data_IF_136169988590
#
_entry.id   IF_136169988590
#
_cell.length_a   1.000
_cell.length_b   1.000
_cell.length_c   1.000
_cell.angle_alpha   90.00
_cell.angle_beta   90.00
_cell.angle_gamma   90.00
#
_symmetry.space_group_name_H-M   'P 1'
#
loop_
_entity.id
_entity.type
_entity.pdbx_description
1 polymer ?
#
# COMPACT_ATOMS: atom_id res chain seq x y z
N UNK A 1 9.98 60.26 -30.09
CA UNK A 1 8.98 59.77 -28.51
C UNK A 1 8.10 58.54 -29.23
N UNK A 2 9.17 57.37 -28.74
CA UNK A 2 8.72 55.72 -29.01
C UNK A 2 7.57 55.42 -27.94
N UNK A 3 6.35 55.17 -28.26
CA UNK A 3 5.66 54.14 -27.62
C UNK A 3 5.34 53.00 -27.61
N UNK A 4 6.13 52.24 -26.80
CA UNK A 4 6.17 51.42 -26.74
C UNK A 4 4.77 50.17 -27.07
N UNK A 5 5.47 48.89 -27.64
CA UNK A 5 4.19 47.66 -28.03
C UNK A 5 3.60 47.05 -26.87
N UNK A 6 2.59 46.82 -26.59
CA UNK A 6 1.88 46.13 -25.53
C UNK A 6 1.88 44.80 -26.35
N UNK A 7 1.93 43.77 -25.14
CA UNK A 7 2.54 42.48 -25.84
C UNK A 7 1.18 41.66 -26.38
N UNK A 8 1.04 41.41 -27.63
CA UNK A 8 0.32 40.69 -28.12
C UNK A 8 -0.37 39.18 -27.33
N UNK A 9 -1.26 39.37 -26.84
CA UNK A 9 -1.49 37.76 -26.04
C UNK A 9 -1.49 36.90 -26.97
N UNK A 10 -0.91 36.00 -27.75
CA UNK A 10 -0.90 35.11 -28.59
C UNK A 10 -1.34 33.56 -27.81
N UNK A 11 -2.34 33.60 -28.13
CA UNK A 11 -2.81 31.78 -28.29
C UNK A 11 -2.91 31.14 -27.33
N UNK A 12 -4.14 31.14 -26.52
CA UNK A 12 -4.74 30.26 -25.96
C UNK A 12 -5.35 29.15 -26.86
N UNK A 13 -4.58 28.94 -27.51
CA UNK A 13 -4.80 27.74 -28.99
C UNK A 13 -5.88 26.73 -28.13
N UNK A 14 -6.97 26.85 -28.22
CA UNK A 14 -8.36 26.05 -28.24
C UNK A 14 -7.67 24.92 -28.42
N UNK A 15 -7.33 24.07 -27.65
CA UNK A 15 -7.16 22.60 -28.29
C UNK A 15 -8.53 22.15 -27.94
N UNK A 16 -9.49 21.89 -29.52
CA UNK A 16 -9.99 21.10 -29.84
C UNK A 16 -10.65 19.41 -29.01
N UNK A 17 -10.36 19.48 -27.35
CA UNK A 17 -10.58 18.25 -26.61
C UNK A 17 -11.66 18.18 -26.91
N UNK A 18 -12.28 16.87 -26.92
CA UNK A 18 -13.67 16.03 -27.08
C UNK A 18 -13.73 16.88 -26.07
N UNK A 19 -15.15 16.95 -25.58
CA UNK A 19 -15.42 17.21 -23.97
C UNK A 19 -15.28 16.27 -22.94
N UNK A 20 -15.03 16.18 -21.86
CA UNK A 20 -15.52 14.94 -20.95
C UNK A 20 -16.86 14.93 -21.27
N UNK A 21 -16.82 13.66 -21.31
CA UNK A 21 -18.48 13.00 -21.38
C UNK A 21 -19.05 12.86 -20.00
N UNK A 22 -19.45 13.55 -19.22
CA UNK A 22 -20.06 13.00 -17.85
C UNK A 22 -20.89 11.83 -17.79
N UNK A 23 -20.69 10.71 -16.66
CA UNK A 23 -21.35 9.40 -16.99
C UNK A 23 -22.82 9.73 -16.38
N UNK A 24 -23.63 9.43 -16.96
CA UNK A 24 -25.18 9.21 -16.76
C UNK A 24 -25.36 8.61 -15.25
N UNK A 25 -25.77 9.10 -14.45
CA UNK A 25 -25.88 8.16 -12.93
C UNK A 25 -27.13 7.33 -12.86
N UNK A 26 -27.79 7.15 -13.70
CA UNK A 26 -28.52 5.70 -14.14
C UNK A 26 -27.96 4.84 -14.94
N UNK A 27 -26.77 4.94 -15.48
CA UNK A 27 -26.10 3.85 -15.79
C UNK A 27 -25.76 2.70 -15.03
N UNK A 28 -25.70 2.60 -14.11
CA UNK A 28 -25.40 1.82 -12.90
C UNK A 28 -24.67 2.35 -11.39
N UNK A 29 -24.45 1.47 -10.85
CA UNK A 29 -23.52 1.74 -9.21
C UNK A 29 -22.13 2.81 -9.92
N UNK A 30 -21.43 2.14 -10.60
CA UNK A 30 -19.96 2.73 -11.06
C UNK A 30 -20.30 3.57 -11.63
N UNK A 31 -21.23 4.26 -12.56
CA UNK A 31 -21.36 5.36 -12.99
C UNK A 31 -21.70 6.48 -12.15
N UNK A 32 -22.80 6.09 -11.74
CA UNK A 32 -23.22 6.90 -10.34
C UNK A 32 -21.86 7.72 -8.93
N UNK A 33 -21.05 6.54 -8.96
CA UNK A 33 -19.75 7.04 -8.43
C UNK A 33 -19.23 7.85 -9.24
N UNK A 34 -18.64 7.37 -10.17
CA UNK A 34 -18.25 8.34 -11.47
C UNK A 34 -18.51 9.75 -11.31
N UNK A 35 -19.55 10.05 -11.67
CA UNK A 35 -20.79 11.26 -11.59
C UNK A 35 -20.43 11.87 -10.17
N UNK A 36 -20.14 11.21 -9.38
CA UNK A 36 -20.03 12.05 -7.75
C UNK A 36 -18.39 11.94 -7.88
N UNK A 37 -18.01 11.81 -8.40
CA UNK A 37 -16.59 12.71 -9.07
C UNK A 37 -16.41 13.60 -9.29
N UNK A 38 -17.10 13.84 -10.59
CA UNK A 38 -17.14 14.91 -10.90
C UNK A 38 -18.09 16.14 -10.53
N UNK A 39 -18.69 16.01 -9.80
CA UNK A 39 -19.17 16.82 -8.77
C UNK A 39 -18.15 17.78 -7.93
N UNK A 40 -17.78 16.58 -7.26
CA UNK A 40 -16.58 16.92 -6.67
C UNK A 40 -15.55 17.73 -7.01
N UNK A 41 -14.93 17.09 -8.23
CA UNK A 41 -14.46 18.29 -9.54
C UNK A 41 -14.39 19.34 -9.72
N UNK A 42 -15.86 19.53 -9.88
CA UNK A 42 -16.54 20.91 -10.29
C UNK A 42 -16.38 21.98 -9.10
N UNK A 43 -16.68 21.22 -7.98
CA UNK A 43 -16.78 22.02 -6.73
C UNK A 43 -15.43 22.63 -6.06
N UNK A 44 -14.27 21.56 -6.18
CA UNK A 44 -13.23 22.07 -6.09
C UNK A 44 -12.66 23.27 -7.43
N UNK A 45 -13.30 23.55 -8.17
CA UNK A 45 -13.00 24.56 -9.34
C UNK A 45 -12.25 23.79 -10.40
N UNK A 46 -12.58 22.45 -11.04
CA UNK A 46 -12.57 21.64 -11.97
C UNK A 46 -11.03 21.72 -12.57
N UNK A 47 -10.18 21.46 -11.93
CA UNK A 47 -8.75 21.17 -11.79
C UNK A 47 -8.45 20.00 -13.01
N UNK A 48 -7.41 20.21 -14.15
CA UNK A 48 -7.35 18.71 -14.82
C UNK A 48 -6.65 17.33 -14.04
N UNK A 49 -6.66 16.35 -14.61
CA UNK A 49 -6.21 15.43 -13.88
C UNK A 49 -4.89 15.51 -13.80
N UNK A 50 -4.37 16.22 -14.70
CA UNK A 50 -2.61 16.03 -14.73
C UNK A 50 -2.16 17.24 -13.74
N UNK A 51 -3.17 17.94 -13.08
CA UNK A 51 -2.86 19.34 -12.05
C UNK A 51 -3.23 18.54 -10.74
N UNK A 52 -4.00 17.72 -10.59
CA UNK A 52 -4.44 16.59 -9.30
C UNK A 52 -2.70 15.79 -9.37
N UNK A 53 -2.93 15.16 -10.12
CA UNK A 53 -1.60 14.08 -9.98
C UNK A 53 -0.30 15.06 -9.66
N UNK A 54 0.08 15.74 -10.46
CA UNK A 54 1.13 16.95 -10.08
C UNK A 54 1.61 17.76 -9.08
N UNK A 55 0.62 18.68 -9.61
CA UNK A 55 0.22 20.36 -8.53
C UNK A 55 -0.48 19.67 -7.21
N UNK A 56 -1.43 18.76 -6.98
CA UNK A 56 -2.13 18.68 -6.08
C UNK A 56 -1.82 17.28 -5.19
N UNK A 57 -0.75 16.83 -5.78
CA UNK A 57 -0.20 15.29 -5.17
C UNK A 57 -0.86 14.11 -5.18
N UNK A 58 -1.97 14.34 -5.83
CA UNK A 58 -2.38 12.76 -5.64
C UNK A 58 -1.51 11.81 -6.48
N UNK A 59 -1.46 10.52 -5.59
CA UNK A 59 -0.33 9.33 -5.76
C UNK A 59 -1.32 8.52 -6.65
N UNK A 60 -2.45 9.02 -7.19
CA UNK A 60 -2.66 8.12 -8.68
C UNK A 60 -2.42 9.10 -9.38
N UNK A 61 -1.79 8.14 -10.83
CA UNK A 61 -1.64 9.10 -12.20
C UNK A 61 -2.98 9.49 -12.73
N UNK A 62 -2.58 9.96 -14.09
CA UNK A 62 -3.34 11.51 -14.62
C UNK A 62 -4.23 10.04 -14.93
N UNK A 63 -4.09 8.96 -15.97
CA UNK A 63 -4.55 8.09 -16.99
C UNK A 63 -5.71 7.68 -15.41
N UNK A 64 -5.11 6.59 -14.63
CA UNK A 64 -6.39 6.30 -13.58
C UNK A 64 -6.75 6.82 -13.05
N UNK A 65 -6.87 8.60 -12.53
CA UNK A 65 -7.60 9.47 -11.87
C UNK A 65 -8.65 9.76 -13.64
N UNK A 66 -8.56 9.68 -14.06
CA UNK A 66 -9.50 9.71 -15.48
C UNK A 66 -9.83 8.63 -15.83
N UNK A 67 -9.43 7.32 -15.86
CA UNK A 67 -10.15 6.22 -16.00
C UNK A 67 -11.15 6.12 -14.98
N UNK A 68 -11.11 7.18 -13.43
CA UNK A 68 -12.06 6.75 -12.63
C UNK A 68 -13.16 7.91 -12.90
N UNK A 69 -12.70 8.78 -13.75
CA UNK A 69 -14.17 9.64 -13.30
C UNK A 69 -15.02 9.38 -14.82
N UNK A 70 -14.44 8.18 -15.66
CA UNK A 70 -15.22 7.53 -17.04
C UNK A 70 -16.40 6.84 -16.61
N UNK A 71 -16.59 6.16 -15.37
CA UNK A 71 -17.52 5.52 -15.01
C UNK A 71 -17.87 4.15 -15.60
N UNK A 72 -16.57 3.18 -16.51
CA UNK A 72 -16.51 2.51 -17.33
C UNK A 72 -16.60 0.87 -16.32
N UNK A 73 -15.34 1.27 -15.34
CA UNK A 73 -15.05 0.06 -14.60
C UNK A 73 -14.75 0.87 -13.32
N UNK A 74 -15.13 -0.30 -12.13
CA UNK A 74 -14.90 0.40 -10.62
C UNK A 74 -13.43 0.74 -10.54
N UNK A 75 -13.17 2.42 -10.18
CA UNK A 75 -11.65 2.18 -9.87
C UNK A 75 -11.44 1.38 -8.61
N UNK A 76 -9.62 1.25 -8.19
CA UNK A 76 -9.53 0.66 -6.62
C UNK A 76 -9.61 1.93 -5.99
N UNK A 77 -9.76 1.62 -4.35
CA UNK A 77 -10.29 2.60 -3.27
C UNK A 77 -9.03 3.61 -3.43
N UNK A 78 -7.66 3.20 -3.89
CA UNK A 78 -6.69 3.57 -3.59
C UNK A 78 -7.09 5.24 -4.67
N UNK A 79 -7.54 4.73 -5.79
CA UNK A 79 -7.77 6.03 -6.92
C UNK A 79 -8.30 6.73 -6.37
N UNK A 80 -9.38 5.99 -5.87
CA UNK A 80 -10.98 7.25 -5.81
C UNK A 80 -10.33 7.80 -4.19
N UNK A 81 -9.82 7.33 -3.34
CA UNK A 81 -9.04 8.11 -2.35
C UNK A 81 -8.42 9.04 -2.97
N UNK A 82 -7.43 8.93 -3.46
CA UNK A 82 -6.23 10.08 -4.11
C UNK A 82 -7.04 11.14 -5.06
N UNK A 83 -8.20 10.35 -5.83
CA UNK A 83 -8.84 12.00 -6.28
C UNK A 83 -9.55 12.74 -5.19
N UNK A 84 -10.22 12.42 -4.37
CA UNK A 84 -11.34 12.65 -3.41
C UNK A 84 -10.16 13.47 -2.76
N UNK A 85 -9.06 12.80 -1.88
CA UNK A 85 -8.22 13.51 -0.89
C UNK A 85 -7.60 15.03 -1.62
N UNK A 86 -7.53 14.94 -2.79
CA UNK A 86 -6.75 16.04 -2.81
C UNK A 86 -7.83 17.20 -3.31
N UNK A 87 -8.87 17.36 -3.62
CA UNK A 87 -10.24 18.30 -3.51
C UNK A 87 -10.96 18.31 -2.54
N UNK A 88 -11.36 16.94 -1.70
CA UNK A 88 -11.93 17.14 -0.64
C UNK A 88 -11.06 18.11 0.37
N UNK A 89 -10.36 17.65 0.89
CA UNK A 89 -9.04 17.78 1.60
C UNK A 89 -8.50 19.03 1.08
N UNK A 90 -6.97 18.64 0.43
CA UNK A 90 -6.02 19.67 0.33
C UNK A 90 -7.03 21.32 -0.02
N UNK A 91 -8.22 20.77 -1.36
CA UNK A 91 -8.86 21.84 -1.84
C UNK A 91 -9.60 22.51 -1.18
N UNK A 92 -10.63 21.96 -0.78
CA UNK A 92 -12.11 22.41 0.00
C UNK A 92 -12.09 22.45 1.52
N UNK A 93 -11.07 21.61 1.81
CA UNK A 93 -10.74 22.19 3.47
C UNK A 93 -11.59 21.34 4.08
N UNK A 94 -12.47 19.99 3.71
CA UNK A 94 -13.23 19.25 4.20
C UNK A 94 -12.71 18.23 5.42
N UNK A 95 -13.27 17.63 6.58
CA UNK A 95 -12.89 16.83 7.71
C UNK A 95 -12.34 15.73 6.99
N UNK A 96 -11.26 15.18 7.27
CA UNK A 96 -10.54 14.03 6.50
C UNK A 96 -10.97 12.26 6.79
N UNK A 97 -11.80 12.39 7.73
CA UNK A 97 -12.33 11.08 8.49
C UNK A 97 -14.18 10.96 7.99
N UNK A 98 -14.82 12.09 7.93
CA UNK A 98 -15.90 11.97 7.41
C UNK A 98 -15.63 11.69 6.27
N UNK A 99 -14.79 12.98 5.19
CA UNK A 99 -15.07 12.58 3.86
C UNK A 99 -14.36 11.17 3.40
N UNK A 100 -13.45 10.61 4.04
CA UNK A 100 -12.90 9.11 3.74
C UNK A 100 -14.32 7.73 4.11
N UNK A 101 -15.03 8.03 5.15
CA UNK A 101 -16.20 7.21 5.52
C UNK A 101 -17.24 7.63 4.33
N UNK A 102 -17.48 8.82 4.08
CA UNK A 102 -18.42 9.19 3.16
C UNK A 102 -18.27 8.32 1.78
N UNK A 103 -17.32 8.45 1.06
CA UNK A 103 -16.55 8.15 0.09
C UNK A 103 -16.15 7.08 -0.09
N UNK A 104 -15.57 6.02 1.48
CA UNK A 104 -15.86 4.86 1.50
C UNK A 104 -16.91 3.85 1.23
N UNK A 105 -18.26 4.55 1.76
CA UNK A 105 -19.57 3.69 1.29
C UNK A 105 -19.89 3.97 -0.09
N UNK A 106 -19.97 5.35 -0.67
CA UNK A 106 -20.16 5.45 -2.02
C UNK A 106 -19.57 4.53 -2.55
N UNK A 107 -18.49 4.14 -2.57
CA UNK A 107 -17.63 2.87 -3.26
C UNK A 107 -17.87 1.62 -2.74
N UNK A 108 -17.73 1.54 -1.98
CA UNK A 108 -18.32 -0.23 -1.36
C UNK A 108 -20.20 -0.26 -2.02
N UNK A 109 -20.78 0.68 -1.86
CA UNK A 109 -21.97 0.99 -3.24
C UNK A 109 -21.89 0.01 -4.17
N UNK A 110 -20.80 0.68 -4.98
CA UNK A 110 -20.50 0.87 -6.16
C UNK A 110 -20.00 -0.63 -6.42
N UNK A 111 -19.12 -1.38 -5.89
CA UNK A 111 -18.68 -2.22 -5.61
C UNK A 111 -19.58 -3.63 -5.38
N UNK A 112 -20.72 -3.57 -4.68
CA UNK A 112 -21.84 -4.76 -4.29
C UNK A 112 -22.66 -4.45 -5.70
N UNK A 113 -22.88 -3.12 -5.92
CA UNK A 113 -23.67 -2.97 -7.67
C UNK A 113 -23.17 -3.81 -8.48
N UNK A 114 -21.48 -3.55 -9.22
CA UNK A 114 -20.68 -4.41 -10.24
C UNK A 114 -20.79 -6.12 -9.70
N UNK A 115 -20.88 -6.16 -8.74
CA UNK A 115 -20.44 -7.96 -8.45
C UNK A 115 -22.44 -8.62 -8.63
N UNK A 116 -23.21 -7.37 -8.28
CA UNK A 116 -24.43 -8.08 -8.36
C UNK A 116 -24.93 -8.10 -9.62
N UNK A 117 -24.78 -7.10 -10.19
CA UNK A 117 -24.43 -6.95 -11.72
C UNK A 117 -24.02 -8.57 -12.24
N UNK A 118 -22.58 -8.22 -12.36
CA UNK A 118 -22.14 -10.06 -12.29
C UNK A 118 -22.49 -11.15 -12.46
N UNK A 119 -23.23 -10.98 -11.10
CA UNK A 119 -24.11 -12.61 -10.59
C UNK A 119 -25.33 -12.86 -11.66
N UNK A 120 -26.22 -11.75 -11.89
CA UNK A 120 -27.01 -11.57 -13.32
C UNK A 120 -27.08 -11.52 -13.90
N UNK A 121 -25.39 -11.45 -15.00
CA UNK A 121 -25.40 -11.92 -16.25
C UNK A 121 -24.96 -13.15 -16.42
N UNK A 122 -24.23 -13.45 -15.17
CA UNK A 122 -24.05 -14.98 -15.15
C UNK A 122 -25.38 -16.05 -14.99
N UNK A 123 -26.02 -15.38 -14.67
CA UNK A 123 -27.70 -16.25 -14.10
C UNK A 123 -28.43 -16.53 -15.26
N UNK A 124 -28.15 -15.53 -16.48
CA UNK A 124 -28.63 -15.77 -18.09
C UNK A 124 -27.81 -16.23 -18.53
N UNK A 125 -27.78 -17.69 -18.62
CA UNK A 125 -27.85 -18.37 -19.85
C UNK A 125 -28.85 -17.97 -20.74
N UNK A 126 -28.04 -18.34 -22.31
CA UNK A 126 -28.87 -18.22 -23.63
C UNK A 126 -29.60 -19.41 -23.83
N UNK A 127 -30.83 -19.24 -23.23
CA UNK A 127 -31.90 -20.30 -23.69
C UNK A 127 -32.03 -20.52 -25.17
N UNK A 128 -31.83 -20.86 -25.51
CA UNK A 128 -32.46 -21.46 -27.14
C UNK A 128 -33.10 -22.26 -26.90
N UNK A 129 -34.80 -21.84 -27.37
CA UNK A 129 -35.43 -22.60 -27.41
C UNK A 129 -35.69 -23.04 -28.61
N UNK A 130 -36.29 -24.67 -28.25
CA UNK A 130 -36.49 -25.77 -29.33
C UNK A 130 -37.10 -25.38 -30.08
N UNK A 131 -37.72 -24.64 -30.81
CA UNK A 131 -39.30 -24.47 -31.56
C UNK A 131 -38.97 -25.99 -32.82
N UNK A 132 -40.18 -26.74 -32.91
CA UNK A 132 -40.47 -27.96 -33.62
C UNK A 132 -40.93 -27.20 -34.81
N UNK A 133 -40.38 -28.02 -36.03
CA UNK A 133 -40.99 -28.37 -37.41
C UNK A 133 -42.17 -27.24 -37.89
N UNK A 134 -41.17 -27.22 -39.04
CA UNK A 134 -41.93 -26.79 -40.60
C UNK A 134 -41.19 -26.38 -41.85
N UNK A 135 -41.28 -27.61 -42.60
CA UNK A 135 -41.00 -27.10 -44.05
C UNK A 135 -42.48 -27.47 -44.94
N UNK A 136 -42.61 -26.70 -45.83
CA UNK A 136 -41.93 -27.08 -47.08
C UNK A 136 -42.35 -25.80 -47.97
N UNK A 137 -41.43 -25.36 -48.88
CA UNK A 137 -41.15 -25.00 -50.28
C UNK A 137 -41.84 -23.76 -51.00
N UNK A 138 -41.56 -23.70 -52.02
CA UNK A 138 -40.58 -22.92 -52.56
C UNK A 138 -40.40 -21.45 -53.68
N UNK A 139 -39.57 -21.23 -54.20
CA UNK A 139 -39.07 -20.89 -55.52
C UNK A 139 -38.35 -19.74 -55.75
N UNK A 140 -37.19 -20.54 -56.83
CA UNK A 140 -35.91 -19.56 -57.38
C UNK A 140 -36.03 -18.25 -58.03
N UNK A 141 -35.07 -17.52 -58.67
CA UNK A 141 -33.84 -18.60 -58.34
C UNK A 141 -32.46 -17.16 -58.49
N UNK A 142 -30.94 -17.22 -58.55
CA UNK A 142 -29.72 -16.55 -58.97
C UNK A 142 -29.04 -15.32 -59.66
N UNK A 143 -28.26 -15.11 -59.74
CA UNK A 143 -26.91 -15.62 -60.45
C UNK A 143 -25.52 -15.22 -59.90
N UNK A 144 -24.76 -15.98 -59.32
CA UNK A 144 -23.09 -16.13 -59.48
C UNK A 144 -22.39 -14.90 -58.90
N UNK A 145 -21.37 -15.55 -58.58
CA UNK A 145 -19.95 -15.73 -59.10
C UNK A 145 -18.40 -16.28 -58.37
N UNK A 146 -18.10 -17.02 -58.27
CA UNK A 146 -17.63 -17.98 -58.19
C UNK A 146 -15.89 -17.83 -57.82
N UNK A 147 -14.85 -18.81 -57.07
CA UNK A 147 -14.09 -18.49 -56.19
C UNK A 147 -13.13 -18.59 -56.69
N UNK A 148 -11.71 -18.36 -55.63
CA UNK A 148 -10.28 -18.33 -55.41
C UNK A 148 -9.65 -19.38 -56.19
N UNK A 149 -8.30 -19.77 -56.15
CA UNK A 149 -7.95 -20.79 -55.97
C UNK A 149 -6.06 -20.62 -55.96
N UNK A 150 -5.27 -21.35 -54.86
CA UNK A 150 -4.09 -21.70 -54.72
C UNK A 150 -3.12 -22.00 -56.19
N UNK A 151 -2.08 -22.66 -55.92
CA UNK A 151 -1.46 -23.10 -55.06
C UNK A 151 0.49 -22.58 -55.03
N UNK A 152 0.86 -23.46 -54.38
CA UNK A 152 2.97 -23.48 -54.67
C UNK A 152 3.04 -24.85 -55.91
N UNK A 153 4.48 -25.13 -55.79
CA UNK A 153 5.31 -25.22 -55.12
C UNK A 153 6.75 -25.06 -55.66
N UNK A 154 7.90 -25.21 -55.34
CA UNK A 154 9.49 -25.77 -55.66
C UNK A 154 11.04 -25.21 -54.53
N UNK A 155 11.86 -26.25 -54.72
CA UNK A 155 12.94 -25.77 -54.39
C UNK A 155 13.52 -26.16 -55.62
N UNK A 156 15.49 -26.43 -55.37
CA UNK A 156 15.98 -26.66 -54.62
C UNK A 156 17.87 -26.68 -54.49
N UNK A 157 18.02 -27.30 -53.88
CA UNK A 157 19.72 -27.67 -53.68
C UNK A 157 21.32 -26.65 -53.30
N UNK A 158 21.92 -27.61 -52.80
CA UNK A 158 23.03 -27.04 -51.52
C UNK A 158 24.52 -26.71 -52.05
N UNK A 159 24.93 -25.97 -51.26
CA UNK A 159 26.78 -26.22 -50.96
C UNK A 159 27.33 -25.86 -49.81
N UNK A 160 28.47 -27.06 -49.50
CA UNK A 160 28.70 -26.83 -47.66
C UNK A 160 30.54 -26.58 -48.13
N UNK A 161 30.81 -26.44 -46.50
CA UNK A 161 32.11 -26.62 -46.66
C UNK A 161 32.67 -26.25 -45.09
N UNK A 162 33.04 -26.66 -44.03
CA UNK A 162 34.29 -26.52 -43.54
C UNK A 162 34.34 -25.84 -42.03
N UNK A 163 34.56 -26.44 -40.83
CA UNK A 163 35.57 -26.24 -39.79
C UNK A 163 36.16 -24.79 -39.28
N UNK A 164 37.15 -24.66 -37.77
CA UNK A 164 37.07 -24.04 -37.08
C UNK A 164 38.50 -22.95 -37.17
N UNK A 165 38.97 -21.99 -36.79
CA UNK A 165 39.69 -21.78 -35.50
C UNK A 165 40.21 -20.19 -35.41
N UNK A 166 40.45 -20.05 -34.27
CA UNK A 166 41.23 -18.04 -34.32
C UNK A 166 40.90 -17.60 -32.90
N UNK A 167 41.57 -18.02 -32.09
CA UNK A 167 41.47 -17.18 -30.73
C UNK A 167 41.99 -15.48 -31.15
N UNK A 168 41.29 -14.58 -29.86
CA UNK A 168 42.89 -13.57 -29.77
C UNK A 168 43.00 -13.98 -28.58
N UNK A 169 44.52 -13.01 -28.22
CA UNK A 169 45.30 -13.23 -27.15
C UNK A 169 44.91 -12.04 -26.34
N UNK A 170 45.76 -12.45 -24.62
CA UNK A 170 46.59 -11.79 -24.39
C UNK A 170 45.62 -11.05 -23.19
N UNK A 171 45.39 -11.51 -22.16
CA UNK A 171 45.05 -10.13 -20.48
C UNK A 171 45.38 -9.34 -20.18
N UNK A 172 45.29 -8.40 -19.52
CA UNK A 172 46.06 -7.47 -18.90
C UNK A 172 46.84 -7.66 -17.26
N UNK A 173 48.47 -7.55 -17.28
CA UNK A 173 49.22 -7.73 -16.42
C UNK A 173 48.68 -7.40 -15.11
N UNK A 174 49.07 -8.09 -13.91
CA UNK A 174 48.97 -7.01 -12.59
C UNK A 174 49.88 -6.27 -12.32
N UNK A 175 49.48 -5.09 -11.94
CA UNK A 175 50.91 -4.07 -10.80
C UNK A 175 50.99 -4.70 -9.89
N UNK A 176 52.25 -4.11 -8.86
CA UNK A 176 53.16 -5.04 -8.33
C UNK A 176 53.10 -4.65 -7.36
N UNK A 177 53.73 -5.92 -6.18
CA UNK A 177 53.72 -5.83 -4.33
C UNK A 177 54.88 -4.80 -4.57
N UNK A 178 54.78 -4.20 -3.36
CA UNK A 178 55.68 -3.39 -2.86
C UNK A 178 55.25 -2.22 -1.45
N UNK A 179 54.80 -2.44 -0.54
CA UNK A 179 55.72 -2.03 0.71
C UNK A 179 55.20 -2.94 1.87
N UNK A 180 56.23 -3.43 2.63
CA UNK A 180 56.59 -4.70 3.62
C UNK A 180 56.10 -4.14 4.95
N UNK A 181 55.57 -4.53 5.98
CA UNK A 181 55.32 -4.19 7.40
C UNK A 181 56.88 -4.44 7.77
N UNK A 182 56.91 -3.48 9.01
CA UNK A 182 58.44 -3.72 9.69
C UNK A 182 57.76 -3.83 11.49
N UNK A 183 58.19 -5.19 11.70
CA UNK A 183 58.49 -5.49 12.68
C UNK A 183 59.14 -5.19 14.08
N UNK A 184 58.66 -4.72 15.50
CA UNK A 184 58.75 -4.98 16.77
C UNK A 184 60.70 -3.86 16.90
N UNK A 185 60.53 -3.75 18.35
CA UNK A 185 60.11 -4.83 19.53
C UNK A 185 59.90 -3.83 20.61
N UNK A 186 58.97 -4.10 21.82
CA UNK A 186 58.73 -3.66 22.81
C UNK A 186 59.85 -4.03 24.07
N UNK A 187 60.28 -4.42 25.42
CA UNK A 187 59.49 -3.56 26.15
C UNK A 187 60.00 -3.13 27.41
N UNK A 188 59.17 -2.61 28.34
CA UNK A 188 58.91 -2.27 29.80
C UNK A 188 57.70 -2.15 30.64
N UNK A 189 57.52 -2.65 31.48
CA UNK A 189 57.07 -2.83 32.47
C UNK A 189 57.35 -1.91 33.84
N UNK A 190 56.10 -1.79 34.91
CA UNK A 190 55.43 -2.59 35.22
C UNK A 190 54.26 -1.87 36.53
N UNK A 191 53.90 -3.24 37.22
CA UNK A 191 52.52 -2.67 37.88
C UNK A 191 52.83 -2.38 39.35
N UNK A 192 50.93 -2.40 40.08
CA UNK A 192 50.87 -2.75 41.11
C UNK A 192 50.33 -1.25 42.34
N UNK A 193 49.98 -1.71 43.43
CA UNK A 193 48.52 -1.77 43.63
C UNK A 193 47.72 -1.12 44.99
N UNK A 194 46.48 -1.53 45.28
CA UNK A 194 45.97 -0.97 46.36
C UNK A 194 45.16 0.20 46.82
N UNK A 195 43.88 -0.23 47.68
CA UNK A 195 43.43 -0.48 48.73
C UNK A 195 42.12 -0.47 48.75
N UNK A 196 41.09 -1.32 49.53
CA UNK A 196 39.81 -1.35 49.78
C UNK A 196 39.42 -0.05 50.76
N UNK A 197 38.34 0.78 50.78
CA UNK A 197 37.84 0.62 51.93
C UNK A 197 35.79 0.87 51.58
N UNK A 198 35.12 -0.01 52.43
CA UNK A 198 33.17 0.25 52.61
C UNK A 198 33.13 1.33 53.17
N UNK A 199 31.50 1.33 53.54
CA UNK A 199 30.99 2.76 53.52
C UNK A 199 30.38 3.31 54.78
N UNK A 200 30.63 4.71 55.15
CA UNK A 200 29.94 5.32 56.37
C UNK A 200 28.98 6.24 55.96
N UNK A 201 27.79 5.07 56.63
CA UNK A 201 26.00 5.96 57.27
C UNK A 201 26.13 7.28 57.96
N UNK A 202 25.41 8.60 57.82
CA UNK A 202 25.29 9.19 58.91
C UNK A 202 23.81 9.49 58.64
N UNK A 203 23.27 8.75 60.01
CA UNK A 203 22.14 9.00 60.29
C UNK A 203 22.20 10.43 60.79
N UNK A 204 20.77 11.30 60.69
CA UNK A 204 20.45 12.24 61.57
C UNK A 204 19.18 12.18 61.96
N UNK A 205 18.80 12.13 63.42
CA UNK A 205 16.97 11.61 63.75
C UNK A 205 17.31 13.45 64.64
N UNK A 206 15.66 13.74 63.92
CA UNK A 206 15.44 14.27 64.99
C UNK A 206 14.11 13.60 65.49
N UNK A 207 13.77 13.58 66.21
CA UNK A 207 12.11 13.02 67.02
C UNK A 207 11.93 14.23 68.23
N UNK A 208 10.98 14.30 68.18
CA UNK A 208 9.47 14.14 69.02
C UNK A 208 8.88 15.39 69.39
N UNK A 209 7.65 15.19 69.54
CA UNK A 209 6.48 16.06 70.20
C UNK A 209 5.15 16.22 69.62
N UNK A 210 4.29 14.90 69.39
CA UNK A 210 3.47 14.26 70.63
C UNK A 210 2.65 14.90 70.83
N UNK A 211 1.31 13.84 70.87
CA UNK A 211 -0.36 14.07 71.74
C UNK A 211 -1.11 14.98 71.18
N UNK A 212 -2.41 14.54 71.08
CA UNK A 212 -3.07 14.04 71.07
C UNK A 212 -4.85 14.71 70.53
N UNK A 213 -6.00 13.89 69.76
CA UNK A 213 -7.47 13.48 70.53
C UNK A 213 -7.88 12.08 69.98
N UNK A 214 -7.99 11.38 70.50
CA UNK A 214 -8.79 10.28 70.21
C UNK A 214 -10.40 10.46 71.04
N UNK A 215 -11.25 10.60 70.55
CA UNK A 215 -12.40 9.95 71.47
C UNK A 215 -13.86 10.90 71.02
N UNK A 216 -14.86 10.00 70.86
CA UNK A 216 -16.33 10.92 71.07
C UNK A 216 -17.38 11.23 69.76
N UNK A 217 -17.69 10.56 68.78
CA UNK A 217 -19.15 11.43 68.90
C UNK A 217 -20.03 10.11 68.29
N UNK A 218 -20.33 9.01 68.42
CA UNK A 218 -21.59 8.21 68.05
C UNK A 218 -22.21 8.29 68.88
N UNK A 219 -23.62 8.96 68.34
CA UNK A 219 -25.20 8.59 69.15
C UNK A 219 -25.49 10.06 69.69
N UNK A 220 -25.75 10.98 69.29
CA UNK A 220 -27.09 11.92 69.39
C UNK A 220 -27.55 12.57 68.21
N UNK A 221 -28.43 11.88 67.02
CA UNK A 221 -29.88 11.61 67.15
C UNK A 221 -30.48 10.77 66.42
N UNK A 222 -30.67 9.72 66.77
CA UNK A 222 -31.78 8.84 66.56
C UNK A 222 -33.00 8.44 67.18
N UNK A 223 -33.62 9.77 66.88
CA UNK A 223 -34.89 9.72 67.41
C UNK A 223 -36.26 11.00 66.20
N UNK A 224 -36.31 10.20 65.02
CA UNK A 224 -37.56 10.18 64.53
C UNK A 224 -37.45 9.54 63.04
N UNK A 225 -38.37 8.13 63.27
CA UNK A 225 -38.58 7.15 62.81
C UNK A 225 -40.27 7.43 63.48
N UNK A 226 -41.25 7.70 62.64
CA UNK A 226 -42.02 6.80 61.79
C UNK A 226 -41.87 7.71 60.21
N UNK A 227 -42.51 6.78 59.03
CA UNK A 227 -43.50 6.15 58.80
C UNK A 227 -43.06 5.76 57.54
N UNK A 228 -43.19 4.27 57.00
CA UNK A 228 -43.18 3.71 56.06
C UNK A 228 -43.73 4.40 54.45
N UNK A 229 -42.49 4.73 53.72
CA UNK A 229 -41.99 5.82 52.65
C UNK A 229 -41.77 4.73 51.85
N UNK A 230 -42.01 3.31 50.99
CA UNK A 230 -42.20 2.93 49.25
C UNK A 230 -41.30 4.08 48.49
N UNK A 231 -40.32 3.85 47.92
CA UNK A 231 -39.89 4.28 46.12
C UNK A 231 -38.85 3.48 45.68
N UNK A 232 -38.62 2.80 44.88
CA UNK A 232 -37.50 2.61 43.40
C UNK A 232 -36.65 1.60 44.08
N UNK A 233 -36.07 0.83 44.11
CA UNK A 233 -35.65 -0.41 43.37
C UNK A 233 -35.20 0.44 41.93
N UNK A 234 -34.06 1.01 41.75
CA UNK A 234 -33.46 1.49 40.48
C UNK A 234 -31.72 1.32 40.38
N UNK A 235 -31.18 0.01 41.07
CA UNK A 235 -29.71 -0.29 40.76
C UNK A 235 -29.70 -0.44 38.94
N UNK A 236 -29.00 0.52 38.46
CA UNK A 236 -28.54 0.50 37.03
C UNK A 236 -27.72 -0.26 36.60
N UNK A 237 -28.68 -1.93 36.32
CA UNK A 237 -28.34 -3.06 35.61
C UNK A 237 -27.25 -2.70 34.49
N UNK A 238 -26.07 -3.02 34.27
CA UNK A 238 -24.78 -2.63 33.42
C UNK A 238 -25.43 -3.38 31.88
N UNK A 239 -26.32 -3.01 31.41
CA UNK A 239 -26.97 -3.47 30.42
C UNK A 239 -25.44 -3.63 29.09
N UNK A 240 -25.48 -4.98 28.71
CA UNK A 240 -24.77 -5.64 28.08
C UNK A 240 -25.05 -4.55 26.55
N UNK A 241 -24.48 -3.69 26.09
CA UNK A 241 -24.57 -3.40 24.86
C UNK A 241 -24.20 -4.36 24.24
N UNK A 242 -25.06 -4.99 22.72
CA UNK A 242 -24.97 -5.72 21.77
C UNK A 242 -23.51 -5.66 21.52
N UNK A 243 -22.33 -6.02 21.36
CA UNK A 243 -21.40 -6.29 20.68
C UNK A 243 -21.72 -6.25 18.78
N UNK A 244 -21.47 -5.07 18.59
CA UNK A 244 -21.62 -4.88 17.31
C UNK A 244 -20.39 -6.11 17.16
N UNK A 245 -20.70 -6.84 15.91
CA UNK A 245 -20.14 -7.61 15.34
C UNK A 245 -19.13 -7.39 13.90
N UNK A 246 -18.03 -6.72 14.46
CA UNK A 246 -17.47 -5.88 13.30
C UNK A 246 -16.62 -7.19 12.45
N UNK A 247 -16.96 -6.57 11.49
CA UNK A 247 -16.73 -8.10 10.38
C UNK A 247 -14.95 -7.71 10.23
N UNK A 248 -14.31 -9.05 10.28
CA UNK A 248 -12.97 -9.21 10.49
C UNK A 248 -12.61 -8.59 9.34
N UNK A 249 -11.99 -7.35 9.71
CA UNK A 249 -10.99 -6.58 8.64
C UNK A 249 -9.52 -6.51 8.75
N UNK A 250 -8.96 -7.30 7.43
CA UNK A 250 -7.24 -7.33 7.58
C UNK A 250 -6.55 -6.05 6.87
N UNK A 251 -5.96 -5.26 7.59
CA UNK A 251 -5.28 -4.15 7.07
C UNK A 251 -3.89 -4.16 7.80
N UNK A 252 -2.81 -2.96 7.01
CA UNK A 252 -1.21 -3.29 7.50
C UNK A 252 -1.13 -1.86 7.07
N UNK A 253 -0.48 -1.19 7.75
CA UNK A 253 -0.13 0.50 7.71
C UNK A 253 1.36 0.23 8.09
N UNK A 254 2.16 0.79 6.74
CA UNK A 254 3.34 1.05 6.57
C UNK A 254 4.26 2.05 7.32
N UNK A 255 4.59 1.81 8.32
CA UNK A 255 5.18 2.93 9.59
C UNK A 255 6.47 3.96 8.81
N UNK A 256 7.77 2.76 8.47
CA UNK A 256 8.43 3.45 7.73
C UNK A 256 9.40 2.44 7.69
N UNK A 257 10.74 2.79 6.97
CA UNK A 257 12.03 2.35 6.79
C UNK A 257 12.56 2.57 7.87
N UNK A 258 13.29 1.40 8.69
CA UNK A 258 14.17 1.31 10.10
C UNK A 258 14.89 1.55 9.53
N UNK A 259 15.95 0.86 8.88
CA UNK A 259 17.07 0.84 8.32
C UNK A 259 16.94 1.22 6.60
N UNK A 260 18.13 1.57 6.07
CA UNK A 260 18.41 1.91 4.62
C UNK A 260 16.93 2.81 4.05
N UNK A 261 17.10 4.08 4.67
CA UNK A 261 15.67 4.68 3.66
C UNK A 261 15.48 4.88 2.30
N UNK A 262 15.19 4.43 1.60
CA UNK A 262 15.07 4.71 -0.13
C UNK A 262 16.04 5.40 -1.13
N UNK A 263 17.15 4.95 -1.67
CA UNK A 263 18.20 5.80 -2.04
C UNK A 263 19.71 6.00 -1.53
N UNK A 264 19.50 5.00 -0.60
CA UNK A 264 20.95 4.61 0.27
C UNK A 264 22.12 3.73 -0.28
N UNK A 265 23.06 4.28 -0.16
CA UNK A 265 24.38 3.77 -1.11
C UNK A 265 24.91 2.79 -0.01
N UNK A 266 25.33 1.35 -0.72
CA UNK A 266 26.31 0.54 -0.21
C UNK A 266 27.48 -0.35 -0.91
N UNK A 267 28.13 -0.68 -0.31
CA UNK A 267 29.20 -0.97 -0.39
C UNK A 267 28.76 -2.73 -1.55
N UNK A 268 29.69 -2.54 -2.53
CA UNK A 268 29.64 -4.10 -3.28
C UNK A 268 30.04 -5.24 -2.17
N UNK A 269 29.32 -6.04 -2.46
CA UNK A 269 29.40 -7.40 -1.91
C UNK A 269 29.03 -7.16 -0.08
N UNK A 270 28.62 -6.23 0.03
CA UNK A 270 28.38 -5.80 1.26
C UNK A 270 27.03 -6.60 2.05
N UNK A 271 26.60 -7.24 3.32
CA UNK A 271 25.96 -8.02 3.57
C UNK A 271 25.52 -6.90 4.95
N UNK A 272 23.55 -6.77 5.00
CA UNK A 272 23.11 -5.61 6.05
C UNK A 272 21.61 -5.79 6.26
N UNK A 273 21.21 -5.95 7.22
CA UNK A 273 19.99 -5.83 7.49
C UNK A 273 19.22 -4.77 7.55
N UNK A 274 17.90 -5.48 6.05
CA UNK A 274 16.63 -4.21 5.89
C UNK A 274 15.81 -4.76 6.79
N UNK A 275 15.62 -3.16 7.72
CA UNK A 275 14.55 -3.18 8.87
C UNK A 275 13.21 -2.44 8.04
N UNK A 276 11.60 -2.70 8.49
CA UNK A 276 10.50 -2.03 8.07
C UNK A 276 9.76 -2.59 9.69
N UNK A 277 9.32 -1.30 9.41
CA UNK A 277 8.17 -1.11 10.52
C UNK A 277 6.89 -0.86 9.93
N UNK A 278 5.89 -2.12 10.38
CA UNK A 278 4.41 -2.44 10.10
C UNK A 278 3.84 -2.58 11.44
N UNK A 279 2.66 -1.73 10.83
CA UNK A 279 1.76 -2.12 12.33
C UNK A 279 0.44 -2.82 11.56
N UNK A 280 0.17 -3.66 12.08
CA UNK A 280 -1.62 -4.48 12.25
C UNK A 280 -2.50 -3.38 12.24
N UNK A 281 -3.44 -2.67 11.32
CA UNK A 281 -4.20 -1.86 11.41
C UNK A 281 -5.53 -2.42 11.68
N UNK A 282 -5.64 -3.56 10.80
CA UNK A 282 -7.05 -4.57 11.01
C UNK A 282 -7.64 -4.52 12.46
N UNK A 283 -8.60 -5.91 12.13
CA UNK A 283 -9.04 -6.00 13.42
C UNK A 283 -8.89 -8.08 13.67
N UNK A 284 -8.19 -8.18 12.40
CA UNK A 284 -7.97 -9.57 12.86
C UNK A 284 -6.27 -10.10 12.82
N UNK A 285 -5.55 -11.24 13.79
CA UNK A 285 -4.42 -11.29 14.27
C UNK A 285 -3.58 -11.61 13.08
N UNK A 286 -2.62 -11.38 12.89
CA UNK A 286 -1.79 -11.74 12.01
C UNK A 286 -0.84 -13.15 12.57
N UNK A 287 -1.63 -14.03 11.85
CA UNK A 287 -0.44 -15.49 11.71
C UNK A 287 -0.35 -16.21 10.97
N UNK A 288 0.56 -17.28 10.89
CA UNK A 288 1.66 -17.29 9.42
C UNK A 288 1.84 -16.41 8.10
N UNK A 289 1.85 -15.38 8.89
CA UNK A 289 2.40 -14.52 7.46
C UNK A 289 3.45 -14.07 7.03
N UNK A 290 3.79 -14.19 5.72
CA UNK A 290 5.02 -13.90 5.10
C UNK A 290 5.15 -12.64 4.71
N UNK A 291 6.59 -11.97 4.19
CA UNK A 291 6.91 -11.04 3.25
C UNK A 291 7.83 -12.21 2.09
N UNK A 292 6.79 -12.09 1.04
CA UNK A 292 7.32 -12.86 0.32
C UNK A 292 8.08 -11.91 -1.61
N UNK A 293 9.21 -12.19 -1.61
CA UNK A 293 9.91 -11.54 -3.03
C UNK A 293 9.07 -11.23 -3.66
N UNK A 294 8.82 -10.15 -4.98
CA UNK A 294 7.86 -10.03 -6.17
C UNK A 294 8.53 -10.36 -7.13
N UNK A 295 10.33 -9.56 -7.43
CA UNK A 295 10.87 -9.76 -8.70
C UNK A 295 12.23 -10.49 -7.83
N UNK A 296 13.61 -10.56 -9.55
CA UNK A 296 14.46 -11.13 -9.53
C UNK A 296 15.28 -9.66 -9.22
N UNK A 297 16.53 -9.67 -8.82
CA UNK A 297 17.20 -8.69 -9.00
C UNK A 297 18.89 -9.14 -8.64
N UNK A 298 19.51 -8.32 -8.93
CA UNK A 298 21.13 -8.72 -8.81
C UNK A 298 21.88 -8.90 -7.03
N UNK A 299 20.58 -8.27 -6.52
CA UNK A 299 21.84 -8.75 -5.04
C UNK A 299 20.79 -9.70 -4.44
N UNK A 300 21.30 -10.50 -3.29
CA UNK A 300 21.09 -11.76 -2.90
C UNK A 300 19.98 -11.67 -1.68
N UNK A 301 18.85 -11.75 -1.54
CA UNK A 301 17.81 -11.83 -0.29
C UNK A 301 17.04 -13.24 -0.50
N UNK A 302 16.26 -13.34 0.97
CA UNK A 302 15.84 -15.08 0.89
C UNK A 302 14.45 -14.75 0.04
N UNK A 303 13.72 -15.74 -0.51
CA UNK A 303 12.40 -15.61 -1.14
C UNK A 303 11.48 -15.18 -0.47
N UNK A 304 11.33 -15.58 1.07
CA UNK A 304 9.90 -15.50 1.95
C UNK A 304 11.12 -15.13 3.13
N UNK A 305 10.41 -14.26 3.79
CA UNK A 305 10.84 -14.32 5.61
C UNK A 305 9.34 -14.10 6.36
N UNK A 306 9.27 -15.15 7.45
CA UNK A 306 8.19 -15.00 8.22
C UNK A 306 7.53 -13.80 9.39
N UNK A 307 6.33 -13.27 9.70
CA UNK A 307 6.18 -12.36 10.35
C UNK A 307 5.53 -13.05 11.46
N UNK A 308 6.24 -12.42 12.39
CA UNK A 308 5.67 -13.55 14.00
C UNK A 308 4.52 -12.91 14.02
N UNK A 309 3.38 -13.98 15.28
CA UNK A 309 2.15 -13.21 15.38
C UNK A 309 2.05 -11.62 15.62
N UNK A 310 1.28 -11.40 15.37
CA UNK A 310 0.63 -9.33 15.39
C UNK A 310 -0.63 -9.27 15.73
N UNK A 311 -1.02 -9.00 16.88
CA UNK A 311 -2.28 -8.80 17.25
C UNK A 311 -2.67 -7.40 16.52
N UNK A 312 -4.17 -6.97 16.46
CA UNK A 312 -4.67 -6.11 16.01
C UNK A 312 -4.46 -4.71 17.00
N UNK A 313 -3.35 -3.50 15.89
CA UNK A 313 -3.16 -2.15 16.42
C UNK A 313 -1.54 -2.67 16.88
N UNK A 314 -0.89 -3.75 17.05
CA UNK A 314 0.56 -3.80 17.51
C UNK A 314 1.42 -3.44 15.92
N UNK A 315 2.55 -3.19 16.33
CA UNK A 315 3.60 -2.96 15.31
C UNK A 315 4.75 -3.76 15.16
N UNK A 316 5.10 -4.08 14.07
CA UNK A 316 6.40 -5.57 14.25
C UNK A 316 7.36 -4.67 13.12
N UNK A 317 8.77 -5.02 13.64
CA UNK A 317 9.74 -4.77 13.14
C UNK A 317 10.34 -5.73 12.34
N UNK A 318 10.20 -5.74 11.25
CA UNK A 318 10.24 -6.92 10.52
C UNK A 318 11.84 -6.78 9.25
N UNK A 319 12.37 -7.93 9.73
CA UNK A 319 14.34 -7.81 9.53
C UNK A 319 14.12 -8.96 8.13
N UNK A 320 15.41 -8.12 6.73
CA UNK A 320 15.53 -8.75 5.71
C UNK A 320 17.05 -9.02 5.64
N UNK A 321 17.63 -9.85 5.67
CA UNK A 321 18.99 -10.06 5.52
C UNK A 321 19.15 -9.88 4.04
N UNK A 322 19.96 -8.76 3.28
CA UNK A 322 20.04 -8.57 1.87
C UNK A 322 21.59 -8.96 2.19
N UNK A 323 22.46 -9.46 0.48
CA UNK A 323 23.33 -8.95 0.07
C UNK A 323 23.57 -7.69 -1.42
N UNK A 324 24.56 -7.00 -0.91
CA UNK A 324 24.51 -6.34 -2.27
C UNK A 324 24.96 -6.85 -3.78
N UNK A 325 24.77 -6.60 -4.80
CA UNK A 325 25.64 -7.15 -5.85
C UNK A 325 27.07 -6.96 -5.84
N UNK A 326 27.88 -7.66 -6.39
CA UNK A 326 29.42 -7.57 -6.12
C UNK A 326 29.82 -6.82 -7.49
N UNK A 327 28.84 -6.09 -8.48
CA UNK A 327 29.13 -5.22 -9.72
C UNK A 327 28.25 -3.64 -9.15
N UNK A 328 28.58 -2.41 -9.52
CA UNK A 328 27.79 -1.62 -9.34
C UNK A 328 26.64 -1.37 -10.20
N UNK A 329 25.52 -0.54 -9.49
CA UNK A 329 24.23 -0.57 -10.05
C UNK A 329 23.12 -0.55 -8.97
N UNK A 330 21.83 -0.35 -9.24
CA UNK A 330 20.57 0.07 -8.14
C UNK A 330 20.52 -1.34 -8.30
N UNK A 331 19.80 -1.71 -7.24
CA UNK A 331 19.29 -2.68 -6.48
C UNK A 331 17.54 -2.43 -5.82
N UNK A 332 16.69 -3.24 -6.48
CA UNK A 332 15.54 -2.42 -6.05
C UNK A 332 14.83 -3.93 -5.88
N UNK A 333 13.96 -4.30 -4.78
CA UNK A 333 12.86 -5.44 -3.87
C UNK A 333 11.95 -5.42 -3.49
N UNK A 334 11.10 -5.57 -4.74
CA UNK A 334 9.58 -5.53 -3.86
C UNK A 334 9.40 -6.90 -3.21
N UNK A 335 8.34 -6.56 -1.68
CA UNK A 335 8.20 -7.33 -1.30
C UNK A 335 6.27 -7.43 -0.56
N UNK A 336 5.80 -8.48 -1.05
CA UNK A 336 4.58 -8.62 -0.80
C UNK A 336 4.09 -9.49 0.35
N UNK A 337 3.21 -8.70 1.34
CA UNK A 337 2.48 -10.32 2.65
C UNK A 337 1.60 -11.19 1.62
N UNK A 338 1.89 -12.18 2.07
CA UNK A 338 1.54 -13.99 1.57
C UNK A 338 0.90 -14.25 3.13
N UNK A 339 0.38 -16.05 2.64
CA UNK A 339 -0.03 -16.48 3.58
C UNK A 339 1.09 -17.66 3.71
N UNK A 340 0.25 -18.44 4.69
CA UNK A 340 1.22 -20.12 3.92
C UNK A 340 1.46 -20.71 2.85
N UNK A 341 0.64 -20.70 2.28
CA UNK A 341 0.80 -21.62 0.73
C UNK A 341 1.09 -20.37 -0.22
N UNK A 342 1.63 -19.19 0.21
CA UNK A 342 2.12 -18.06 -0.50
C UNK A 342 0.95 -17.52 -1.20
N UNK A 343 -0.17 -17.21 -0.95
CA UNK A 343 -1.38 -16.51 -1.65
C UNK A 343 -1.18 -14.93 -1.38
N UNK A 344 -1.19 -13.80 -2.20
CA UNK A 344 -0.83 -12.88 -2.29
C UNK A 344 -2.15 -12.60 -1.07
N UNK A 345 -1.61 -11.52 -0.03
CA UNK A 345 -2.52 -10.95 1.03
C UNK A 345 -2.74 -9.54 1.18
N UNK A 346 -4.05 -9.03 1.17
CA UNK A 346 -3.87 -7.17 1.68
C UNK A 346 -3.89 -7.09 0.02
N UNK A 347 -4.58 -7.71 -0.80
CA UNK A 347 -4.64 -7.61 -2.55
C UNK A 347 -4.59 -5.51 -2.85
N UNK A 348 -5.31 -4.93 -2.01
CA UNK A 348 -5.59 -3.72 -2.00
C UNK A 348 -4.36 -2.61 -1.91
N UNK A 349 -3.44 -3.34 -1.54
CA UNK A 349 -2.04 -2.38 -1.15
C UNK A 349 -0.83 -3.20 -1.82
N UNK A 350 -0.06 -1.87 -2.08
CA UNK A 350 1.38 -1.96 -2.57
C UNK A 350 2.06 -2.81 -1.54
N UNK A 351 2.83 -3.41 -2.61
CA UNK A 351 4.27 -3.94 -1.90
C UNK A 351 4.96 -3.09 -0.99
N UNK A 352 5.91 -3.25 -0.47
CA UNK A 352 6.63 -2.45 0.28
C UNK A 352 8.16 -3.27 -0.44
N UNK A 353 8.82 -2.22 -0.24
CA UNK A 353 10.49 -2.38 -1.12
C UNK A 353 11.61 -1.97 -0.05
N UNK A 354 12.65 -2.30 -1.26
CA UNK A 354 13.82 -1.81 -0.62
C UNK A 354 14.38 -0.85 -1.50
N UNK A 355 15.15 0.23 -2.21
CA UNK A 355 15.56 0.78 -2.92
C UNK A 355 17.12 1.00 -2.59
N UNK A 356 18.04 0.63 -3.25
CA UNK A 356 19.20 1.30 -2.96
C UNK A 356 20.45 0.86 -3.76
N UNK A 357 21.71 2.00 -3.77
CA UNK A 357 22.24 2.31 -4.89
C UNK A 357 23.63 1.10 -4.67
N UNK A 358 24.23 0.19 -4.91
CA UNK A 358 25.69 -0.13 -5.18
C UNK A 358 26.32 0.40 -5.29
N UNK A 359 27.58 1.11 -4.75
CA UNK A 359 28.92 1.83 -5.31
C UNK A 359 29.82 1.05 -5.18
#
# INVERSE_FOLDING_TARGET
MAESSGPQDEGTASRRGRRPIRPDPGAGPVALLAHRLWELKEEAGDPSFADMAGRLGAAASKSSLAAAARGSALPSWETTWEFVRVLAIDRLGRDPEQVRREWRRLWEQAQAGESAGATIEARMPDQPEPSPSARPSPTDPAPSSQPGGSPQPGGPAPTGGSSPSGAPPDGPAPPPDGFAPSDGPAPSSGPGPGARRTPAVRKATVLAGATGVVGVAAILLGWVLPLLGESDENEPTPQATPAQTVSPRDDSVFEGDVTFPDGSVVKRGAAFDKVWRIRNAGTVPWRDRYLTRMNDTPCKAPERVGIGPVLPGETVDITVRVRAADSPGRCKIFWKMTDEDGTPLLAGKRPIFLDVTVG
#
